data_IF_172423154263
#
_entry.id   IF_172423154263
#
_cell.length_a   1.000
_cell.length_b   1.000
_cell.length_c   1.000
_cell.angle_alpha   90.00
_cell.angle_beta   90.00
_cell.angle_gamma   90.00
#
_symmetry.space_group_name_H-M   'P 1'
#
loop_
_entity.id
_entity.type
_entity.pdbx_description
1 polymer ?
#
# COMPACT_ATOMS: atom_id res chain seq x y z
N UNK A 1 -11.84 -9.63 40.82
CA UNK A 1 -11.63 -8.46 40.60
C UNK A 1 -10.40 -7.67 40.50
N UNK A 2 -10.44 -7.71 39.58
CA UNK A 2 -8.89 -7.51 38.96
C UNK A 2 -8.75 -6.38 38.05
N UNK A 3 -7.74 -5.37 38.50
CA UNK A 3 -8.10 -3.40 38.34
C UNK A 3 -6.62 -3.24 38.92
N UNK A 4 -6.37 -2.54 37.58
CA UNK A 4 -5.54 -1.36 37.33
C UNK A 4 -4.21 -1.75 37.57
N UNK A 5 -3.14 -2.40 36.63
CA UNK A 5 -1.86 -2.13 35.93
C UNK A 5 -1.19 -1.84 34.62
N UNK A 6 -2.21 -1.73 33.79
CA UNK A 6 -2.22 -1.88 32.12
C UNK A 6 -3.40 -0.67 31.43
N UNK A 7 -4.28 0.19 32.47
CA UNK A 7 -5.46 0.54 31.84
C UNK A 7 -5.21 1.69 30.89
N UNK A 8 -3.83 2.63 30.78
CA UNK A 8 -3.63 3.83 29.42
C UNK A 8 -3.32 3.42 28.58
N UNK A 9 -2.30 2.40 28.25
CA UNK A 9 -1.19 2.15 27.21
C UNK A 9 -1.90 1.36 25.80
N UNK A 10 -2.93 0.41 25.95
CA UNK A 10 -4.05 -0.60 25.40
C UNK A 10 -4.70 0.77 24.66
N UNK A 11 -5.17 1.22 25.32
CA UNK A 11 -6.15 2.31 24.96
C UNK A 11 -5.75 3.52 24.25
N UNK A 12 -4.69 3.59 24.35
CA UNK A 12 -3.70 4.75 22.67
C UNK A 12 -3.69 4.14 22.08
N UNK A 13 -3.24 2.79 21.82
CA UNK A 13 -3.05 1.76 20.62
C UNK A 13 -3.78 1.87 20.24
N UNK A 14 -5.09 1.11 20.61
CA UNK A 14 -6.58 0.80 19.91
C UNK A 14 -7.24 2.06 19.40
N UNK A 15 -7.00 3.06 20.18
CA UNK A 15 -7.33 4.15 19.30
C UNK A 15 -6.45 4.70 18.46
N UNK A 16 -5.05 4.54 18.09
CA UNK A 16 -4.38 4.79 16.79
C UNK A 16 -4.04 3.71 15.84
N UNK A 17 -4.66 2.51 16.24
CA UNK A 17 -5.41 1.27 15.56
C UNK A 17 -6.86 1.96 14.98
N UNK A 18 -7.82 1.79 15.45
CA UNK A 18 -8.92 2.53 14.99
C UNK A 18 -8.91 3.38 13.85
N UNK A 19 -8.22 4.62 14.43
CA UNK A 19 -7.80 6.19 13.36
C UNK A 19 -7.01 5.63 12.68
N UNK A 20 -6.17 4.96 12.47
CA UNK A 20 -5.34 3.90 11.30
C UNK A 20 -6.38 3.40 10.19
N UNK A 21 -6.52 2.31 10.92
CA UNK A 21 -7.89 1.47 9.81
C UNK A 21 -8.93 2.39 9.35
N UNK A 22 -9.68 3.23 10.13
CA UNK A 22 -10.51 4.14 9.56
C UNK A 22 -9.94 5.21 8.32
N UNK A 23 -8.75 5.53 8.39
CA UNK A 23 -8.25 6.64 7.37
C UNK A 23 -7.39 6.15 6.29
N UNK A 24 -6.90 4.38 6.49
CA UNK A 24 -6.85 3.86 5.83
C UNK A 24 -7.90 3.36 4.69
N UNK A 25 -9.40 3.77 4.90
CA UNK A 25 -10.34 2.85 4.29
C UNK A 25 -10.80 1.34 4.67
N UNK A 26 -9.70 1.07 5.78
CA UNK A 26 -9.86 -0.68 5.71
C UNK A 26 -10.88 -1.26 6.68
N UNK A 27 -11.43 -0.33 7.35
CA UNK A 27 -12.66 0.09 8.42
C UNK A 27 -13.28 -1.26 9.15
N UNK A 28 -12.14 -2.32 9.57
CA UNK A 28 -12.68 -3.38 10.68
C UNK A 28 -14.18 -3.57 10.69
N UNK A 29 -14.23 -2.46 11.78
CA UNK A 29 -15.44 -2.57 12.41
C UNK A 29 -15.97 -3.38 13.79
N UNK A 30 -14.56 -3.87 14.18
CA UNK A 30 -14.31 -4.22 15.43
C UNK A 30 -14.35 -3.02 16.58
N UNK A 31 -13.66 -2.01 16.33
CA UNK A 31 -14.08 -1.03 17.75
C UNK A 31 -14.58 0.01 16.16
N UNK A 32 -15.74 0.63 16.97
CA UNK A 32 -16.60 1.50 16.46
C UNK A 32 -17.30 2.81 17.79
N UNK A 33 -17.50 4.23 17.32
CA UNK A 33 -17.80 5.30 18.48
C UNK A 33 -19.40 4.89 18.55
N UNK A 34 -19.64 4.86 20.26
CA UNK A 34 -21.05 4.06 20.74
C UNK A 34 -21.94 5.31 20.67
N UNK A 35 -21.48 6.79 21.36
CA UNK A 35 -22.15 8.05 21.15
C UNK A 35 -21.92 8.55 19.82
N UNK A 36 -23.18 9.16 19.35
CA UNK A 36 -23.30 10.06 18.32
C UNK A 36 -22.45 11.26 18.30
N UNK A 37 -22.36 11.76 19.63
CA UNK A 37 -20.93 12.98 19.56
C UNK A 37 -19.63 12.17 19.27
N UNK A 38 -19.62 11.01 19.49
CA UNK A 38 -18.43 10.44 18.95
C UNK A 38 -18.21 10.23 17.88
N UNK A 39 -19.34 9.56 17.25
CA UNK A 39 -19.54 9.38 15.59
C UNK A 39 -19.47 10.46 14.88
N UNK A 40 -19.82 11.79 15.43
CA UNK A 40 -19.88 12.94 14.61
C UNK A 40 -18.39 13.32 14.52
N UNK A 41 -17.49 13.58 15.87
CA UNK A 41 -16.11 13.67 15.96
C UNK A 41 -15.46 12.98 15.07
N UNK A 42 -15.77 11.36 15.45
CA UNK A 42 -14.97 10.40 14.11
C UNK A 42 -15.09 10.96 12.66
N UNK A 43 -16.28 11.47 11.85
CA UNK A 43 -16.50 11.54 10.73
C UNK A 43 -15.35 12.86 10.43
N UNK A 44 -15.28 13.59 11.17
CA UNK A 44 -14.60 15.47 11.18
C UNK A 44 -13.73 14.88 11.09
N UNK A 45 -12.33 13.88 11.93
CA UNK A 45 -11.11 13.59 12.40
C UNK A 45 -10.79 12.80 10.67
N UNK A 46 -11.78 11.88 10.46
CA UNK A 46 -11.44 10.91 9.46
C UNK A 46 -10.94 11.85 8.32
N UNK A 47 -11.75 12.50 8.01
CA UNK A 47 -11.14 13.42 6.52
C UNK A 47 -10.16 14.25 6.41
N UNK A 48 -9.88 14.83 7.62
CA UNK A 48 -8.84 15.33 7.95
C UNK A 48 -7.70 14.31 7.83
N UNK A 49 -7.62 13.26 8.69
CA UNK A 49 -6.71 12.11 8.84
C UNK A 49 -6.47 11.72 7.18
N UNK A 50 -7.37 11.42 6.53
CA UNK A 50 -7.13 10.94 5.19
C UNK A 50 -6.29 11.70 4.36
N UNK A 51 -6.57 12.42 4.80
CA UNK A 51 -5.80 13.96 3.80
C UNK A 51 -3.97 14.00 4.36
N UNK A 52 -3.80 13.91 5.45
CA UNK A 52 -2.58 13.62 6.55
C UNK A 52 -1.69 12.77 6.20
N UNK A 53 -2.58 11.50 6.01
CA UNK A 53 -2.05 10.05 5.99
C UNK A 53 -1.57 9.79 4.36
N UNK A 54 -2.47 10.56 3.42
CA UNK A 54 -1.93 10.47 1.42
C UNK A 54 -1.53 11.24 1.16
N UNK A 55 -1.18 12.80 2.14
CA UNK A 55 0.37 13.34 1.94
C UNK A 55 1.84 12.29 2.26
N UNK A 56 1.77 12.01 3.89
CA UNK A 56 3.07 11.31 4.05
C UNK A 56 3.25 9.64 3.20
N UNK A 57 2.24 9.29 2.46
CA UNK A 57 2.37 8.36 1.94
C UNK A 57 2.83 8.48 0.41
N UNK A 58 2.40 9.63 -0.23
CA UNK A 58 2.96 10.14 -1.22
C UNK A 58 4.08 10.73 -1.09
N UNK A 59 5.36 11.15 0.18
CA UNK A 59 6.56 11.40 0.12
C UNK A 59 7.32 10.04 0.96
N UNK A 60 6.72 9.18 1.19
CA UNK A 60 7.38 7.84 1.54
C UNK A 60 7.43 7.23 0.25
N UNK A 61 6.47 7.33 -0.69
CA UNK A 61 6.32 6.38 -2.05
C UNK A 61 7.68 7.49 -2.94
N UNK A 62 7.96 8.84 -3.14
CA UNK A 62 8.70 9.38 -4.03
C UNK A 62 10.27 9.07 -3.43
N UNK A 63 10.23 8.90 -2.28
CA UNK A 63 11.60 8.67 -1.24
C UNK A 63 12.12 7.11 -1.83
N UNK A 64 11.25 6.56 -1.57
CA UNK A 64 11.66 4.79 -2.04
C UNK A 64 12.01 4.96 -3.77
N UNK A 65 10.70 5.56 -4.77
CA UNK A 65 11.00 5.46 -6.01
C UNK A 65 12.63 6.15 -6.00
N UNK A 66 12.97 7.25 -5.44
CA UNK A 66 14.41 7.67 -5.93
C UNK A 66 15.45 7.25 -5.43
N UNK A 67 14.99 6.31 -4.44
CA UNK A 67 16.08 4.94 -4.45
C UNK A 67 16.12 4.23 -5.28
N UNK A 68 15.20 3.60 -6.10
CA UNK A 68 15.13 3.04 -6.90
C UNK A 68 16.00 4.05 -8.09
N UNK A 69 15.86 4.58 -8.51
CA UNK A 69 15.76 5.11 -9.66
C UNK A 69 17.83 5.26 -9.56
N UNK A 70 18.60 5.70 -8.67
CA UNK A 70 19.69 5.94 -7.99
C UNK A 70 20.69 4.02 -8.58
N UNK A 71 20.25 3.35 -8.45
CA UNK A 71 20.58 2.07 -8.37
C UNK A 71 20.27 1.42 -9.79
N UNK A 72 19.20 1.73 -10.66
CA UNK A 72 18.59 1.69 -12.12
C UNK A 72 19.71 2.62 -12.99
N UNK A 73 20.00 3.58 -12.94
CA UNK A 73 21.00 4.68 -13.22
C UNK A 73 22.37 4.23 -13.49
N UNK A 74 22.57 4.00 -12.36
CA UNK A 74 23.97 3.64 -12.07
C UNK A 74 24.67 1.98 -12.75
N UNK A 75 23.23 1.42 -13.04
CA UNK A 75 23.87 -0.01 -13.87
C UNK A 75 23.59 0.45 -15.32
N UNK A 76 22.13 1.33 -15.70
CA UNK A 76 23.07 1.20 -17.12
C UNK A 76 23.78 2.04 -17.80
N UNK A 77 24.80 2.95 -16.84
CA UNK A 77 25.51 3.68 -17.23
C UNK A 77 27.31 3.21 -17.70
N UNK A 78 26.85 1.92 -18.00
CA UNK A 78 28.42 1.14 -18.73
C UNK A 78 27.88 0.77 -19.86
N UNK A 79 27.24 0.83 -20.68
CA UNK A 79 27.18 0.48 -21.90
C UNK A 79 26.19 1.03 -22.97
N UNK A 80 26.20 2.55 -23.21
CA UNK A 80 25.68 2.98 -24.68
C UNK A 80 26.26 3.97 -25.22
N UNK A 81 26.71 3.90 -26.52
CA UNK A 81 26.55 5.03 -27.42
C UNK A 81 25.53 4.63 -28.63
N UNK A 82 24.44 5.05 -28.81
CA UNK A 82 22.96 5.00 -29.45
C UNK A 82 22.17 6.56 -29.84
N UNK A 83 21.30 6.32 -30.37
CA UNK A 83 20.60 7.16 -31.13
C UNK A 83 19.41 7.63 -29.67
N UNK A 84 19.76 8.95 -29.58
CA UNK A 84 19.27 9.48 -28.50
C UNK A 84 17.61 9.17 -28.16
N UNK A 85 16.85 9.86 -28.96
CA UNK A 85 15.53 10.10 -29.01
C UNK A 85 15.06 8.04 -29.24
N UNK A 86 14.95 7.89 -29.42
CA UNK A 86 14.82 5.74 -29.31
C UNK A 86 15.33 5.45 -28.13
N UNK A 87 16.38 6.19 -27.62
CA UNK A 87 17.34 5.46 -26.35
C UNK A 87 16.52 5.76 -25.35
N UNK A 88 15.69 6.63 -25.77
CA UNK A 88 15.24 7.66 -24.10
C UNK A 88 14.14 6.96 -23.76
N UNK A 89 12.99 6.67 -25.08
CA UNK A 89 11.68 5.99 -24.52
C UNK A 89 12.01 4.63 -24.15
N UNK A 90 12.86 3.71 -24.72
CA UNK A 90 13.29 2.41 -24.11
C UNK A 90 13.47 2.71 -22.96
N UNK A 91 14.72 3.72 -22.52
CA UNK A 91 15.28 3.90 -20.87
C UNK A 91 13.63 3.97 -19.74
N UNK A 92 13.03 5.14 -20.34
CA UNK A 92 11.30 5.15 -19.28
C UNK A 92 10.65 4.28 -19.67
N UNK A 93 10.41 3.12 -20.99
CA UNK A 93 9.70 1.79 -20.57
C UNK A 93 10.31 1.12 -19.86
N UNK A 94 11.47 0.95 -19.67
CA UNK A 94 12.83 -0.24 -18.92
C UNK A 94 12.34 0.49 -17.60
N UNK A 95 12.37 1.54 -16.97
CA UNK A 95 12.36 2.56 -15.77
C UNK A 95 10.73 2.00 -15.01
N UNK A 96 9.83 2.41 -16.14
CA UNK A 96 8.35 1.85 -15.26
C UNK A 96 8.42 0.34 -14.94
N UNK A 97 8.51 -0.54 -16.18
CA UNK A 97 8.60 -1.66 -15.82
C UNK A 97 9.46 -2.00 -14.50
N UNK A 98 10.95 -1.68 -14.46
CA UNK A 98 11.08 -2.38 -13.07
C UNK A 98 10.68 -1.60 -11.82
N UNK A 99 10.30 -0.46 -11.99
CA UNK A 99 9.53 -0.02 -10.48
C UNK A 99 7.79 -0.77 -10.19
N UNK A 100 7.13 -1.15 -11.19
CA UNK A 100 6.50 -2.26 -11.25
C UNK A 100 6.69 -3.35 -11.08
N UNK A 101 7.60 -3.91 -11.72
CA UNK A 101 7.94 -5.37 -10.84
C UNK A 101 8.69 -5.42 -9.33
N UNK A 102 9.46 -4.52 -8.74
CA UNK A 102 9.66 -3.86 -7.89
C UNK A 102 8.53 -3.84 -6.89
N UNK A 103 7.42 -3.04 -6.85
CA UNK A 103 6.18 -2.97 -6.19
C UNK A 103 5.21 -4.29 -6.17
N UNK A 104 5.38 -4.81 -7.09
CA UNK A 104 5.14 -6.36 -7.42
C UNK A 104 5.84 -7.40 -6.29
N UNK A 105 6.79 -7.21 -6.26
CA UNK A 105 7.64 -8.05 -5.42
C UNK A 105 7.42 -7.81 -3.84
N UNK A 106 7.47 -6.09 -3.88
CA UNK A 106 7.21 -6.00 -1.99
C UNK A 106 5.53 -6.23 -1.77
N UNK A 107 4.67 -6.32 -2.55
CA UNK A 107 3.49 -6.66 -2.62
C UNK A 107 3.28 -8.47 -2.16
N UNK A 108 4.09 -9.04 -2.83
CA UNK A 108 3.93 -10.44 -2.70
C UNK A 108 4.73 -10.51 -1.11
N UNK A 109 5.90 -10.33 -1.12
CA UNK A 109 6.59 -10.01 0.07
C UNK A 109 5.56 -9.51 1.78
N UNK A 110 4.67 -8.61 1.18
CA UNK A 110 3.83 -7.91 1.91
C UNK A 110 2.22 -9.42 2.25
N UNK A 111 2.22 -10.03 1.42
CA UNK A 111 0.98 -10.72 1.24
C UNK A 111 1.03 -11.98 2.52
N UNK A 112 2.74 -12.53 1.78
CA UNK A 112 3.47 -13.71 2.75
C UNK A 112 3.80 -13.43 4.30
N UNK A 113 3.93 -12.32 4.17
CA UNK A 113 4.24 -11.76 6.09
C UNK A 113 3.41 -11.45 6.67
N UNK A 114 1.92 -11.33 6.10
CA UNK A 114 0.53 -11.41 6.75
C UNK A 114 0.05 -12.19 6.86
N UNK A 115 -0.03 -13.08 5.61
CA UNK A 115 -0.19 -14.93 6.46
C UNK A 115 0.02 -15.50 7.14
N UNK A 116 1.60 -15.44 7.41
CA UNK A 116 2.90 -16.05 8.13
C UNK A 116 2.68 -15.39 10.25
N UNK A 117 1.80 -13.99 9.72
CA UNK A 117 1.79 -13.27 11.61
C UNK A 117 0.17 -14.16 11.67
N UNK A 118 -0.85 -13.74 10.67
CA UNK A 118 -1.88 -14.26 11.54
C UNK A 118 -2.15 -16.04 11.77
N UNK A 119 -1.36 -16.47 10.70
CA UNK A 119 -1.44 -17.98 10.74
C UNK A 119 -0.65 -18.42 12.02
N UNK A 120 0.38 -17.95 12.70
CA UNK A 120 0.86 -17.94 13.73
C UNK A 120 0.42 -17.71 15.48
N UNK A 121 0.25 -16.20 14.60
CA UNK A 121 -0.53 -15.34 16.37
C UNK A 121 -2.09 -15.56 16.55
N UNK A 122 -2.32 -15.39 15.63
CA UNK A 122 -4.02 -15.21 15.80
C UNK A 122 -4.47 -16.37 15.27
N UNK A 123 -4.14 -17.57 14.98
CA UNK A 123 -4.52 -18.66 14.63
C UNK A 123 -5.98 -19.29 14.07
N UNK A 124 -6.28 -18.37 12.55
CA UNK A 124 -6.74 -18.97 12.09
C UNK A 124 -6.43 -19.97 10.90
N UNK A 125 -7.35 -20.81 10.17
CA UNK A 125 -7.52 -21.10 8.67
C UNK A 125 -6.26 -20.64 7.86
N UNK A 126 -5.59 -21.16 7.11
CA UNK A 126 -4.61 -20.67 6.52
C UNK A 126 -5.49 -19.79 4.72
N UNK A 127 -6.90 -20.75 4.45
CA UNK A 127 -7.49 -19.66 3.57
C UNK A 127 -8.31 -18.67 4.21
N UNK A 128 -8.80 -18.63 5.67
CA UNK A 128 -8.68 -17.32 6.42
C UNK A 128 -8.06 -16.11 6.98
N UNK A 129 -6.99 -16.69 6.70
CA UNK A 129 -5.57 -15.76 6.56
C UNK A 129 -5.42 -14.96 5.16
N UNK A 130 -5.27 -16.09 4.46
CA UNK A 130 -5.27 -15.47 3.24
C UNK A 130 -6.52 -14.09 2.56
N UNK A 131 -7.45 -14.72 3.37
CA UNK A 131 -8.80 -14.29 2.56
C UNK A 131 -8.68 -12.86 3.70
N UNK A 132 -8.58 -12.75 5.20
CA UNK A 132 -8.27 -11.67 5.77
C UNK A 132 -6.47 -10.63 4.74
N UNK A 133 -6.07 -11.12 4.79
CA UNK A 133 -4.76 -10.24 4.18
C UNK A 133 -5.34 -9.87 2.84
N UNK A 134 -6.30 -10.28 2.35
CA UNK A 134 -6.55 -9.85 0.40
C UNK A 134 -7.46 -8.80 1.12
N UNK A 135 -8.90 -9.17 2.01
CA UNK A 135 -9.84 -7.88 2.00
C UNK A 135 -9.17 -6.97 2.59
N UNK A 136 -8.16 -7.12 3.78
CA UNK A 136 -7.26 -5.71 4.27
C UNK A 136 -6.66 -5.07 3.82
N UNK A 137 -5.71 -5.48 2.35
CA UNK A 137 -5.22 -5.01 1.49
C UNK A 137 -6.19 -3.98 0.23
N UNK A 138 -7.07 -4.47 -0.24
CA UNK A 138 -7.71 -4.69 -0.84
C UNK A 138 -9.04 -3.68 -0.26
N UNK A 139 -8.91 -3.07 0.97
CA UNK A 139 -9.96 -1.72 1.81
C UNK A 139 -11.16 -2.65 1.76
N UNK A 140 -11.15 -3.59 2.01
CA UNK A 140 -13.18 -4.63 2.17
C UNK A 140 -13.45 -4.73 3.10
N UNK A 141 -12.66 -4.71 4.91
CA UNK A 141 -12.57 -4.68 5.37
C UNK A 141 -13.65 -6.03 6.58
N UNK A 142 -14.13 -6.95 5.76
CA UNK A 142 -15.45 -7.60 6.01
C UNK A 142 -14.79 -9.25 6.96
N UNK A 143 -13.91 -8.98 7.93
CA UNK A 143 -13.32 -9.99 8.97
C UNK A 143 -13.60 -9.56 9.78
N UNK A 144 -14.26 -10.94 9.99
CA UNK A 144 -14.10 -11.27 11.97
C UNK A 144 -13.04 -11.47 12.41
N UNK A 145 -12.22 -11.02 13.48
CA UNK A 145 -10.88 -11.48 14.29
C UNK A 145 -10.14 -11.28 13.48
N UNK A 146 -9.68 -10.60 12.55
CA UNK A 146 -8.71 -10.59 12.04
C UNK A 146 -7.22 -10.79 12.98
N UNK A 147 -7.27 -9.42 14.14
CA UNK A 147 -6.66 -8.59 15.08
C UNK A 147 -6.91 -8.86 16.35
N UNK A 148 -7.32 -9.89 17.10
CA UNK A 148 -7.94 -10.19 18.53
C UNK A 148 -6.92 -10.42 19.29
N UNK A 149 -6.07 -10.84 19.15
CA UNK A 149 -4.45 -10.98 19.76
C UNK A 149 -4.12 -9.82 20.51
N UNK A 150 -2.86 -9.07 21.40
CA UNK A 150 -2.39 -8.91 21.98
C UNK A 150 -1.88 -7.71 21.00
N UNK A 151 -1.43 -8.47 20.18
CA UNK A 151 0.13 -8.22 19.16
C UNK A 151 -0.58 -7.69 17.82
N UNK A 152 -1.46 -7.95 17.45
CA UNK A 152 -2.45 -8.08 16.01
C UNK A 152 -2.27 -6.24 15.89
N UNK A 153 -3.29 -5.36 17.01
CA UNK A 153 -3.45 -4.02 16.78
C UNK A 153 -2.27 -3.25 16.57
N UNK A 154 -0.97 -3.74 16.62
CA UNK A 154 0.28 -3.49 16.70
C UNK A 154 1.29 -3.86 15.49
N UNK A 155 0.85 -5.01 14.59
CA UNK A 155 1.17 -5.31 13.58
C UNK A 155 0.50 -4.28 12.61
N UNK A 156 -1.04 -4.44 12.55
CA UNK A 156 -1.71 -4.07 11.61
C UNK A 156 -1.42 -2.45 11.62
N UNK A 157 -1.25 -2.27 12.73
CA UNK A 157 -0.94 -0.33 12.66
C UNK A 157 0.35 -0.03 10.91
N UNK A 158 1.50 -0.77 11.54
CA UNK A 158 2.43 -0.56 10.64
C UNK A 158 2.16 -1.30 9.14
N UNK A 159 1.81 -2.57 9.38
CA UNK A 159 1.29 -3.33 7.88
C UNK A 159 0.40 -2.99 7.41
N UNK A 160 -1.09 -2.40 7.59
CA UNK A 160 -2.31 -1.66 6.69
C UNK A 160 -1.78 -0.75 6.20
N UNK A 161 -0.66 0.28 6.61
CA UNK A 161 -0.24 1.83 6.13
C UNK A 161 0.66 0.78 5.18
N UNK A 162 2.07 0.10 5.09
CA UNK A 162 2.26 -0.20 4.31
C UNK A 162 1.73 -0.77 2.84
N UNK A 163 0.87 -1.75 3.40
CA UNK A 163 0.19 -2.15 2.21
C UNK A 163 -0.69 -1.47 1.36
N UNK A 164 -1.55 -0.58 2.10
CA UNK A 164 -2.16 0.74 0.73
C UNK A 164 -1.46 1.52 0.22
N UNK A 165 -0.27 1.95 0.99
CA UNK A 165 0.93 3.01 -0.19
C UNK A 165 1.28 1.29 -1.09
N UNK A 166 1.90 0.34 -1.09
CA UNK A 166 2.10 -0.76 -1.69
C UNK A 166 1.17 -0.73 -2.90
N UNK A 167 -0.24 -0.69 -2.32
CA UNK A 167 -1.77 -1.10 -3.67
C UNK A 167 -1.66 -0.02 -3.80
N UNK A 168 -1.52 1.26 -3.70
CA UNK A 168 -1.92 2.56 -4.45
C UNK A 168 -0.67 2.69 -5.53
N UNK A 169 0.44 2.16 -4.97
CA UNK A 169 1.96 2.52 -6.07
C UNK A 169 1.37 1.81 -7.40
N UNK A 170 0.93 -0.04 -7.32
CA UNK A 170 0.68 -0.67 -7.62
C UNK A 170 -0.43 -0.33 -9.14
N UNK A 171 -1.62 0.73 -8.57
CA UNK A 171 -2.03 1.12 -9.62
C UNK A 171 -1.86 2.26 -10.23
N UNK A 172 -1.20 3.13 -9.47
CA UNK A 172 -0.24 4.36 -10.37
C UNK A 172 0.27 3.44 -11.70
N UNK A 173 1.12 2.47 -11.37
CA UNK A 173 2.12 1.84 -12.49
C UNK A 173 1.25 0.71 -13.54
N UNK A 174 0.09 0.38 -13.21
CA UNK A 174 -0.99 -0.22 -13.95
C UNK A 174 -1.06 1.22 -15.02
N UNK A 175 -1.60 2.31 -14.29
CA UNK A 175 -1.95 3.13 -15.03
C UNK A 175 -0.91 3.79 -16.37
N UNK A 176 0.06 4.15 -15.26
CA UNK A 176 1.43 4.29 -16.60
C UNK A 176 1.46 3.14 -17.74
N UNK A 177 1.70 1.83 -17.31
CA UNK A 177 1.88 0.61 -18.38
C UNK A 177 0.86 0.86 -19.22
N UNK A 178 -0.32 1.30 -19.20
CA UNK A 178 -1.36 1.16 -20.02
C UNK A 178 -1.42 2.76 -20.95
N UNK A 179 -1.11 3.89 -20.59
CA UNK A 179 -0.87 5.23 -21.35
C UNK A 179 0.38 4.73 -21.98
N UNK A 180 1.10 4.53 -21.13
CA UNK A 180 2.79 4.02 -22.51
C UNK A 180 2.65 3.11 -23.48
N UNK A 181 2.06 1.92 -23.21
CA UNK A 181 1.17 0.75 -24.25
C UNK A 181 0.32 1.70 -25.36
N UNK A 182 -0.53 2.63 -25.03
CA UNK A 182 -1.32 3.47 -25.83
C UNK A 182 -0.41 4.14 -26.82
N UNK A 183 0.33 4.93 -26.11
CA UNK A 183 1.50 5.97 -26.71
C UNK A 183 2.21 5.40 -28.08
N UNK A 184 2.74 3.70 -27.33
CA UNK A 184 3.73 3.00 -28.42
C UNK A 184 3.08 2.93 -30.02
N UNK A 185 1.59 2.42 -29.20
CA UNK A 185 0.72 1.94 -30.67
C UNK A 185 0.58 3.25 -31.42
N UNK A 186 0.16 4.51 -31.05
CA UNK A 186 -0.18 5.45 -31.66
C UNK A 186 1.83 6.11 -32.62
N UNK A 187 2.52 5.69 -31.81
CA UNK A 187 3.32 6.10 -32.53
C UNK A 187 4.12 5.20 -33.73
N UNK A 188 3.41 4.02 -33.51
CA UNK A 188 3.64 3.05 -34.69
C UNK A 188 2.66 2.95 -35.54
N UNK A 189 1.46 3.48 -35.81
CA UNK A 189 0.62 3.84 -36.88
C UNK A 189 0.82 5.22 -37.43
N UNK A 190 1.52 6.17 -36.29
CA UNK A 190 2.06 7.77 -37.06
C UNK A 190 3.45 6.93 -38.13
N UNK A 191 4.28 6.56 -38.21
CA UNK A 191 5.39 6.01 -38.83
C UNK A 191 5.10 4.99 -39.86
N UNK A 192 3.80 4.36 -39.43
CA UNK A 192 3.59 3.50 -40.73
C UNK A 192 2.44 4.49 -41.71
N UNK A 193 2.30 4.93 -41.63
CA UNK A 193 1.39 6.18 -42.41
C UNK A 193 2.28 7.42 -42.37
N UNK A 194 3.51 7.53 -42.51
CA UNK A 194 4.67 8.46 -43.05
C UNK A 194 4.56 7.95 -44.28
N UNK A 195 5.23 9.33 -44.92
CA UNK A 195 4.81 9.95 -46.71
C UNK A 195 5.92 9.10 -47.32
#
# INVERSE_FOLDING_TARGET
>A
MDQISGKRSNRVLHALYFVIVTMTSVGYGDLVPKSDTTKLLACAFVFTGMAIIALFISKAADYLVEKQEVLFFKAMHMNMKGGEAKMLRAMETYRIKYKFYTVALLLVMIIVTGNLFLWKVEKPSLVDSFYCVCATMTTLGYVDKCFSSKLGPIFAIFWVIMSTILLAQFFQYVAELAENARQMGAQQEDNNHGP
#
